data_IF_902183813031
#
_entry.id   IF_902183813031
#
_cell.length_a   1.000
_cell.length_b   1.000
_cell.length_c   1.000
_cell.angle_alpha   90.00
_cell.angle_beta   90.00
_cell.angle_gamma   90.00
#
_symmetry.space_group_name_H-M   'P 1'
#
loop_
_entity.id
_entity.type
_entity.pdbx_description
1 polymer ?
#
# COMPACT_ATOMS: atom_id res chain seq x y z
N UNK A 1 -14.63 -7.65 -11.24
CA UNK A 1 -14.13 -6.01 -11.41
C UNK A 1 -12.47 -6.18 -11.27
N UNK A 2 -11.47 -5.62 -11.36
CA UNK A 2 -9.98 -5.42 -11.05
C UNK A 2 -10.37 -3.38 -10.85
N UNK A 3 -9.57 -3.22 -9.31
CA UNK A 3 -8.98 -1.86 -9.33
C UNK A 3 -7.44 -2.60 -9.28
N UNK A 4 -6.50 -1.37 -10.43
CA UNK A 4 -5.41 -0.94 -10.35
C UNK A 4 -5.07 0.18 -9.58
N UNK A 5 -4.75 0.91 -8.52
CA UNK A 5 -4.10 1.78 -7.88
C UNK A 5 -2.18 2.24 -7.23
N UNK A 6 -2.30 3.39 -7.54
CA UNK A 6 -0.83 3.89 -7.60
C UNK A 6 -0.74 3.95 -5.55
N UNK A 7 0.57 4.08 -4.57
CA UNK A 7 0.41 3.76 -3.92
C UNK A 7 0.12 5.21 -2.94
N UNK A 8 2.15 5.85 -3.38
CA UNK A 8 3.05 6.78 -2.34
C UNK A 8 1.93 8.25 -3.53
N UNK A 9 1.36 9.05 -2.55
CA UNK A 9 0.69 9.86 -2.71
C UNK A 9 -0.47 10.03 -3.35
N UNK A 10 -1.31 8.72 -3.25
CA UNK A 10 -2.44 8.48 -3.86
C UNK A 10 -3.03 7.67 -2.70
N UNK A 11 -2.78 6.84 -2.15
CA UNK A 11 -3.28 6.26 -1.16
C UNK A 11 -2.39 6.35 0.59
N UNK A 12 -1.28 6.37 0.60
CA UNK A 12 -0.53 6.61 1.12
C UNK A 12 0.07 7.46 1.41
N UNK A 13 0.84 8.28 2.49
CA UNK A 13 0.89 9.45 2.77
C UNK A 13 2.63 9.04 3.85
N UNK A 14 3.51 9.82 3.80
CA UNK A 14 4.38 9.75 4.37
C UNK A 14 4.25 10.97 5.51
N UNK A 15 4.90 11.05 6.31
CA UNK A 15 4.93 12.32 7.77
C UNK A 15 5.52 13.76 6.61
N UNK A 16 6.25 13.41 5.94
CA UNK A 16 6.69 14.63 4.76
C UNK A 16 5.85 15.03 4.17
N UNK A 17 5.47 14.23 3.28
CA UNK A 17 4.09 14.15 2.82
C UNK A 17 2.94 15.15 2.95
N UNK A 18 2.69 14.93 4.15
CA UNK A 18 1.50 15.50 5.03
C UNK A 18 2.09 16.63 5.91
N UNK A 19 2.83 16.80 5.80
CA UNK A 19 3.66 17.95 6.35
C UNK A 19 3.51 19.31 5.05
N UNK A 20 3.67 18.46 4.06
CA UNK A 20 3.68 19.21 2.44
C UNK A 20 2.26 20.17 2.66
N UNK A 21 1.26 19.04 2.49
CA UNK A 21 -0.03 18.97 2.11
C UNK A 21 -0.54 19.95 3.33
N UNK A 22 0.01 20.69 4.20
CA UNK A 22 -0.70 21.14 5.31
C UNK A 22 -0.83 20.85 6.19
N UNK A 23 -1.17 19.37 6.46
CA UNK A 23 -2.07 18.61 7.47
C UNK A 23 -1.43 18.02 8.70
N UNK A 24 -0.41 18.76 9.13
CA UNK A 24 0.31 18.31 10.49
C UNK A 24 -0.66 17.08 11.27
N UNK A 25 -1.75 17.47 11.42
CA UNK A 25 -2.38 16.84 12.99
C UNK A 25 -2.45 15.44 12.24
N UNK A 26 -2.64 14.68 12.94
CA UNK A 26 -2.41 13.16 12.97
C UNK A 26 -4.14 12.85 13.42
N UNK A 27 -5.12 13.28 13.22
CA UNK A 27 -6.42 12.73 13.84
C UNK A 27 -6.69 12.11 12.71
N UNK A 28 -7.70 11.06 12.69
CA UNK A 28 -7.64 10.20 11.68
C UNK A 28 -6.68 9.59 10.78
N UNK A 29 -5.41 9.65 11.23
CA UNK A 29 -4.64 8.98 10.55
C UNK A 29 -4.49 7.40 11.10
N UNK A 30 -4.53 6.68 9.72
CA UNK A 30 -4.59 4.95 10.74
C UNK A 30 -3.07 4.79 9.91
N UNK A 31 -1.62 4.51 11.02
CA UNK A 31 -0.53 4.11 10.50
C UNK A 31 -0.62 2.74 9.55
N UNK A 32 0.26 2.38 8.35
CA UNK A 32 -0.03 1.64 7.55
C UNK A 32 1.57 1.07 6.92
N UNK A 33 2.55 1.68 7.54
CA UNK A 33 3.51 1.09 6.98
C UNK A 33 4.92 1.26 8.35
N UNK A 34 5.39 0.37 8.53
CA UNK A 34 7.01 0.46 9.81
C UNK A 34 7.78 -0.30 9.35
N UNK A 35 9.02 0.44 9.98
CA UNK A 35 10.23 0.43 9.88
C UNK A 35 11.11 0.80 11.39
N UNK A 36 11.58 -0.31 11.65
CA UNK A 36 12.24 -0.45 13.21
C UNK A 36 11.57 -0.03 14.58
N UNK A 37 10.21 -0.32 14.87
CA UNK A 37 9.33 -0.07 15.58
C UNK A 37 8.83 1.42 14.83
N UNK A 38 9.36 2.62 14.09
CA UNK A 38 8.62 3.50 13.63
C UNK A 38 7.44 3.97 12.47
N UNK A 39 6.53 4.01 12.79
CA UNK A 39 5.40 4.23 11.67
C UNK A 39 6.02 5.70 10.86
N UNK A 40 6.14 4.81 9.44
CA UNK A 40 6.89 5.34 8.55
C UNK A 40 5.94 6.45 7.29
N UNK A 41 4.48 5.66 7.26
CA UNK A 41 3.38 6.65 6.02
C UNK A 41 2.14 6.33 6.90
N UNK A 42 1.02 6.48 6.51
CA UNK A 42 -0.30 6.51 7.15
C UNK A 42 -1.53 6.68 5.97
N UNK A 43 -2.75 6.15 6.24
CA UNK A 43 -3.60 6.42 5.31
C UNK A 43 -5.03 7.08 6.21
N UNK A 44 -6.17 8.11 5.59
CA UNK A 44 -6.94 8.44 6.50
C UNK A 44 -7.81 7.38 6.84
N UNK A 45 -8.55 7.29 8.09
CA UNK A 45 -8.82 6.23 8.29
C UNK A 45 -10.31 6.10 6.95
N UNK A 46 -10.51 6.75 7.06
CA UNK A 46 -11.94 7.12 5.92
C UNK A 46 -11.24 6.34 4.34
N UNK A 47 -9.94 6.51 4.15
CA UNK A 47 -9.86 5.84 2.81
C UNK A 47 -9.53 4.86 3.14
N UNK A 48 -9.27 4.19 4.74
CA UNK A 48 -8.79 2.88 4.79
C UNK A 48 -9.94 1.94 5.01
N UNK A 49 -10.82 2.59 5.41
CA UNK A 49 -12.57 1.81 5.69
C UNK A 49 -12.87 1.58 4.47
N UNK A 50 -12.76 2.75 3.07
CA UNK A 50 -13.33 2.14 1.70
C UNK A 50 -12.25 1.38 0.94
N UNK A 51 -11.33 1.35 1.31
CA UNK A 51 -10.31 0.38 0.91
C UNK A 51 -10.38 -0.86 1.09
N UNK A 52 -11.02 -1.26 2.24
CA UNK A 52 -11.44 -2.65 2.93
C UNK A 52 -12.80 -3.07 2.17
N UNK A 53 -13.31 -2.27 2.12
CA UNK A 53 -15.07 -2.72 1.19
C UNK A 53 -14.60 -2.79 0.16
N UNK A 54 -13.46 -2.19 -0.41
CA UNK A 54 -13.32 -2.77 -2.57
C UNK A 54 -12.69 -3.76 -2.04
N UNK A 55 -11.70 -4.36 -1.35
CA UNK A 55 -10.96 -5.44 -1.24
C UNK A 55 -12.03 -6.77 -0.87
N UNK A 56 -13.20 -6.60 -0.48
CA UNK A 56 -14.24 -7.50 0.00
C UNK A 56 -15.34 -7.50 -1.91
N UNK A 57 -14.98 -6.33 -2.33
CA UNK A 57 -16.17 -6.55 -3.69
C UNK A 57 -15.79 -6.59 -4.42
N UNK A 58 -14.04 -6.32 -4.91
CA UNK A 58 -13.31 -6.32 -5.85
C UNK A 58 -11.88 -7.17 -6.00
N UNK A 59 -11.24 -7.39 -6.61
CA UNK A 59 -9.57 -7.69 -6.91
C UNK A 59 -9.21 -6.24 -6.81
N UNK A 60 -8.61 -5.82 -5.73
CA UNK A 60 -7.68 -4.70 -5.20
C UNK A 60 -6.28 -5.21 -5.87
N UNK A 61 -5.48 -4.37 -6.71
CA UNK A 61 -3.56 -4.38 -7.23
C UNK A 61 -3.17 -3.06 -6.99
N UNK A 62 -2.77 -3.24 -6.05
CA UNK A 62 -1.52 -2.08 -5.62
C UNK A 62 -0.17 -1.99 -6.68
N UNK A 63 -0.22 -1.24 -7.04
CA UNK A 63 0.62 -0.95 -8.36
C UNK A 63 2.01 0.43 -8.22
N UNK A 64 2.93 -0.08 -7.87
CA UNK A 64 3.96 1.41 -7.69
C UNK A 64 5.26 1.00 -7.55
N UNK A 65 5.87 1.88 -7.41
CA UNK A 65 7.68 2.19 -7.76
C UNK A 65 8.25 1.81 -6.96
N UNK A 66 7.48 1.71 -5.50
CA UNK A 66 8.37 1.32 -4.19
C UNK A 66 9.65 -0.49 -4.99
N UNK A 67 10.29 -0.60 -4.27
CA UNK A 67 10.86 -1.86 -4.37
C UNK A 67 9.94 -2.96 -3.86
N UNK A 68 10.05 -4.04 -3.96
CA UNK A 68 9.63 -5.63 -3.34
C UNK A 68 9.72 -5.97 -1.61
N UNK A 69 10.83 -5.20 -1.54
CA UNK A 69 11.21 -5.14 0.36
C UNK A 69 10.78 -4.01 0.91
N UNK A 70 10.65 -2.81 -0.32
CA UNK A 70 9.84 -1.34 0.18
C UNK A 70 8.33 -1.49 0.77
N UNK A 71 8.04 -2.34 -0.16
CA UNK A 71 6.37 -2.94 -0.30
C UNK A 71 5.82 -3.55 0.82
N UNK A 72 7.06 -4.88 1.26
CA UNK A 72 6.68 -5.35 2.80
C UNK A 72 6.74 -4.82 3.96
N UNK A 73 7.68 -3.13 3.72
CA UNK A 73 7.50 -3.01 4.91
C UNK A 73 5.57 -2.44 5.14
N UNK A 74 4.86 -2.23 4.12
CA UNK A 74 3.35 -1.52 4.07
C UNK A 74 2.39 -2.70 4.61
N UNK A 75 2.36 -2.89 5.99
CA UNK A 75 1.92 -3.97 6.69
C UNK A 75 0.56 -4.46 6.50
N UNK A 76 -0.90 -3.21 5.79
CA UNK A 76 -1.68 -3.69 5.87
C UNK A 76 -1.97 -4.53 4.81
N UNK A 77 -1.31 -4.67 3.93
CA UNK A 77 -1.43 -5.56 2.72
C UNK A 77 -0.54 -7.03 2.88
N UNK A 78 -0.10 -6.96 4.12
CA UNK A 78 0.13 -8.74 4.41
C UNK A 78 -0.71 -9.40 5.52
N UNK A 79 -1.71 -7.99 5.85
CA UNK A 79 -1.92 -8.80 7.58
C UNK A 79 -3.43 -8.50 7.89
N UNK A 80 -4.05 -7.04 6.82
CA UNK A 80 -5.05 -6.68 7.56
C UNK A 80 -6.36 -6.80 6.01
N UNK A 81 -5.79 -6.49 4.71
CA UNK A 81 -6.35 -6.58 3.30
C UNK A 81 -6.35 -7.74 2.00
N UNK A 82 -6.99 -8.45 2.08
CA UNK A 82 -6.84 -9.48 1.50
C UNK A 82 -6.77 -9.21 0.06
N UNK A 83 -5.35 -8.92 -0.38
CA UNK A 83 -4.67 -8.88 -1.85
C UNK A 83 -4.54 -9.98 -2.21
N UNK A 84 -4.57 -10.04 -3.19
CA UNK A 84 -3.90 -11.49 -4.46
C UNK A 84 -2.74 -10.96 -5.13
N UNK A 85 -2.45 -9.86 -5.59
CA UNK A 85 -1.47 -9.46 -6.81
C UNK A 85 -1.08 -8.18 -6.04
N UNK A 86 0.03 -7.94 -6.72
CA UNK A 86 0.73 -6.49 -6.10
C UNK A 86 2.24 -6.40 -7.20
N UNK A 87 2.22 -5.43 -7.95
CA UNK A 87 3.02 -4.99 -8.96
C UNK A 87 3.96 -4.03 -8.14
N UNK A 88 5.10 -4.39 -8.38
CA UNK A 88 6.13 -3.58 -7.29
C UNK A 88 7.39 -2.84 -8.45
N UNK A 89 8.09 -2.64 -7.84
CA UNK A 89 9.60 -2.23 -8.56
C UNK A 89 8.87 -1.56 -10.26
N UNK A 90 8.02 -0.82 -10.14
CA UNK A 90 7.85 -0.10 -11.06
C UNK A 90 7.32 -0.53 -12.43
N UNK A 91 6.88 -1.96 -11.96
CA UNK A 91 6.32 -3.18 -12.87
C UNK A 91 7.27 -3.98 -13.14
N UNK A 92 8.52 -3.94 -12.79
CA UNK A 92 9.62 -5.27 -12.70
C UNK A 92 9.28 -6.60 -12.05
N UNK A 93 7.96 -5.91 -10.99
CA UNK A 93 8.21 -7.55 -10.26
C UNK A 93 6.54 -7.77 -10.12
N UNK A 94 6.00 -8.46 -10.21
CA UNK A 94 4.72 -8.97 -10.16
C UNK A 94 4.67 -10.19 -8.32
N UNK A 95 3.92 -9.88 -7.55
CA UNK A 95 3.80 -10.81 -6.36
C UNK A 95 2.38 -11.45 -6.55
N UNK A 96 2.56 -12.71 -6.15
CA UNK A 96 1.30 -13.46 -6.30
C UNK A 96 1.10 -14.51 -4.92
N UNK A 97 0.35 -13.67 -3.97
CA UNK A 97 0.14 -13.73 -2.51
C UNK A 97 1.34 -13.88 -1.54
N UNK A 98 1.96 -12.56 -2.29
CA UNK A 98 3.14 -11.83 -1.11
C UNK A 98 4.35 -12.51 -1.97
N UNK A 99 4.52 -13.59 -2.71
CA UNK A 99 5.77 -14.17 -3.61
C UNK A 99 5.75 -13.68 -4.76
N UNK A 100 7.36 -13.71 -5.05
CA UNK A 100 7.40 -13.43 -6.41
C UNK A 100 7.12 -14.49 -7.32
N UNK A 101 6.61 -14.01 -8.76
CA UNK A 101 5.31 -14.67 -9.57
C UNK A 101 6.70 -15.30 -10.18
N UNK A 102 6.87 -16.24 -10.37
CA UNK A 102 8.10 -17.25 -11.36
C UNK A 102 8.23 -16.77 -12.89
N UNK A 103 6.91 -16.57 -13.30
CA UNK A 103 6.85 -16.33 -14.74
C UNK A 103 6.78 -14.99 -15.29
N UNK A 104 6.85 -14.24 -14.55
CA UNK A 104 7.19 -12.78 -14.54
C UNK A 104 8.69 -12.31 -14.39
N UNK A 105 9.64 -13.06 -13.92
CA UNK A 105 10.80 -13.06 -13.12
C UNK A 105 11.87 -13.85 -14.56
N UNK A 106 11.69 -12.98 -15.20
CA UNK A 106 12.76 -13.45 -16.82
C UNK A 106 14.15 -13.89 -16.43
#
# INVERSE_FOLDING_TARGET
MIFASDLDRTLIFSERALAELGHPQRTNLKPVEERDGKWLSYMTANAYYKLEQLCLNAMFVPVTTRTTEQFRRIFIFRNELPITYAITSNGANILYKGELLPEWST
#
